data_IF_481680626954
#
_entry.id   IF_481680626954
#
_cell.length_a   1.000
_cell.length_b   1.000
_cell.length_c   1.000
_cell.angle_alpha   90.00
_cell.angle_beta   90.00
_cell.angle_gamma   90.00
#
_symmetry.space_group_name_H-M   'P 1'
#
loop_
_entity.id
_entity.type
_entity.pdbx_description
1 polymer ?
#
# COMPACT_ATOMS: atom_id res chain seq x y z
N UNK A 1 -17.62 -11.47 4.67
CA UNK A 1 -16.69 -12.01 4.39
C UNK A 1 -16.54 -12.66 2.78
N UNK A 2 -15.89 -12.63 1.75
CA UNK A 2 -16.17 -13.66 0.45
C UNK A 2 -14.38 -14.04 0.11
N UNK A 3 -14.32 -14.77 -0.57
CA UNK A 3 -12.81 -15.10 -1.35
C UNK A 3 -12.68 -15.39 -3.03
N UNK A 4 -12.02 -14.51 -3.09
CA UNK A 4 -11.60 -14.95 -4.58
C UNK A 4 -10.04 -16.17 -4.75
N UNK A 5 -10.21 -16.42 -5.76
CA UNK A 5 -8.92 -17.65 -5.81
C UNK A 5 -7.94 -16.63 -6.71
N UNK A 6 -6.97 -16.49 -5.99
CA UNK A 6 -5.48 -16.36 -7.26
C UNK A 6 -4.69 -17.18 -7.85
N UNK A 7 -4.14 -17.36 -9.20
CA UNK A 7 -3.64 -17.62 -10.28
C UNK A 7 -2.98 -18.72 -9.63
N UNK A 8 -1.92 -19.23 -8.32
CA UNK A 8 -1.37 -20.21 -7.61
C UNK A 8 -2.51 -20.86 -6.57
N UNK A 9 -3.16 -20.80 -7.02
CA UNK A 9 -4.82 -21.32 -5.64
C UNK A 9 -4.95 -21.24 -4.71
N UNK A 10 -4.14 -19.49 -4.10
CA UNK A 10 -4.39 -18.77 -3.03
C UNK A 10 -5.59 -18.51 -2.63
N UNK A 11 -6.43 -18.33 -1.71
CA UNK A 11 -7.52 -18.08 -1.04
C UNK A 11 -7.67 -16.50 -0.52
N UNK A 12 -7.76 -15.41 -1.58
CA UNK A 12 -7.84 -14.50 -0.90
C UNK A 12 -9.10 -13.52 -0.78
N UNK A 13 -8.73 -13.36 0.86
CA UNK A 13 -10.53 -13.11 1.64
C UNK A 13 -10.35 -11.65 0.94
N UNK A 14 -12.05 -11.10 1.19
CA UNK A 14 -12.17 -9.70 0.73
C UNK A 14 -13.82 -9.46 1.72
N UNK A 15 -13.94 -8.61 2.04
CA UNK A 15 -15.30 -7.61 2.33
C UNK A 15 -15.87 -7.17 1.07
N UNK A 16 -17.18 -6.79 0.57
CA UNK A 16 -17.69 -5.76 -0.28
C UNK A 16 -18.86 -5.65 0.27
N UNK A 17 -18.92 -3.43 0.15
CA UNK A 17 -19.73 -2.64 1.12
C UNK A 17 -19.99 -1.62 0.08
N UNK A 18 -21.18 -1.19 -0.44
CA UNK A 18 -21.62 -0.71 -1.33
C UNK A 18 -22.73 -0.84 -2.73
N UNK A 19 -23.05 0.02 -3.42
CA UNK A 19 -23.44 -0.04 -4.58
C UNK A 19 -22.60 1.13 -6.00
N UNK A 20 -22.37 1.03 -6.83
CA UNK A 20 -21.91 1.35 -8.18
C UNK A 20 -20.25 1.07 -8.60
N UNK A 21 -19.99 2.17 -9.17
CA UNK A 21 -18.21 1.69 -9.68
C UNK A 21 -17.29 0.78 -8.95
N UNK A 22 -16.72 -0.29 -9.63
CA UNK A 22 -15.92 -1.28 -8.73
C UNK A 22 -14.72 0.06 -7.89
N UNK A 23 -14.64 -0.47 -6.87
CA UNK A 23 -13.50 0.43 -5.89
C UNK A 23 -12.20 -0.58 -5.40
N UNK A 24 -11.30 -1.03 -5.84
CA UNK A 24 -10.50 -2.02 -5.03
C UNK A 24 -9.16 -1.25 -3.80
N UNK A 25 -9.41 -1.56 -2.72
CA UNK A 25 -8.80 -1.12 -1.63
C UNK A 25 -7.08 -1.85 -1.24
N UNK A 26 -5.96 -1.20 -1.76
CA UNK A 26 -4.73 -2.51 -1.63
C UNK A 26 -4.04 -1.09 -0.31
N UNK A 27 -4.15 -2.34 0.58
CA UNK A 27 -3.13 -1.60 2.15
C UNK A 27 -1.71 -1.87 2.24
N UNK A 28 -1.30 -0.81 2.64
CA UNK A 28 -0.22 -1.14 3.06
C UNK A 28 0.55 -1.98 3.94
N UNK A 29 1.64 -1.95 4.82
CA UNK A 29 2.41 -2.84 5.56
C UNK A 29 1.26 -2.70 7.02
N UNK A 30 1.63 -3.69 7.93
CA UNK A 30 0.86 -3.96 9.20
C UNK A 30 -0.60 -3.95 8.92
N UNK A 31 -1.31 -3.33 7.73
CA UNK A 31 -2.79 -3.48 7.40
C UNK A 31 -3.15 -4.54 7.09
N UNK A 32 -4.42 -5.02 7.36
CA UNK A 32 -5.58 -5.79 6.88
C UNK A 32 -6.88 -5.07 6.91
N UNK A 33 -7.14 -5.94 6.09
CA UNK A 33 -9.09 -5.50 5.53
C UNK A 33 -10.16 -5.03 6.77
N UNK A 34 -9.31 -6.07 8.18
CA UNK A 34 -10.80 -5.98 9.56
C UNK A 34 -9.94 -4.59 10.36
N UNK A 35 -8.43 -3.93 9.85
CA UNK A 35 -7.75 -2.66 10.54
C UNK A 35 -8.68 -1.34 10.32
N UNK A 36 -9.14 -0.72 11.57
CA UNK A 36 -10.25 -0.09 12.19
C UNK A 36 -10.28 1.51 10.59
N UNK A 37 -8.80 1.85 10.44
CA UNK A 37 -8.66 3.32 9.36
C UNK A 37 -8.99 2.35 7.72
N UNK A 38 -9.07 1.15 7.49
CA UNK A 38 -9.32 0.32 6.23
C UNK A 38 -11.04 -0.15 6.58
N UNK A 39 -11.64 -0.30 7.75
CA UNK A 39 -12.96 -0.42 7.41
C UNK A 39 -13.80 1.00 7.49
N UNK A 40 -12.81 1.68 8.09
CA UNK A 40 -13.88 3.00 8.11
C UNK A 40 -13.68 4.30 6.68
N UNK A 41 -12.73 4.06 6.01
CA UNK A 41 -12.10 4.23 4.82
C UNK A 41 -13.47 3.43 3.59
N UNK A 42 -13.48 2.15 3.39
CA UNK A 42 -14.46 1.34 3.22
C UNK A 42 -15.62 1.85 2.87
N UNK A 43 -16.02 2.27 4.37
CA UNK A 43 -17.43 2.85 4.54
C UNK A 43 -17.70 4.00 4.24
N UNK A 44 -17.14 4.80 3.95
CA UNK A 44 -17.10 6.21 4.01
C UNK A 44 -17.26 5.87 2.12
N UNK A 45 -16.39 5.01 1.73
CA UNK A 45 -16.10 5.14 -0.07
C UNK A 45 -17.55 4.46 -0.39
N UNK A 46 -18.44 3.59 0.07
CA UNK A 46 -19.04 3.03 -0.22
C UNK A 46 -20.52 3.55 -0.46
N UNK A 47 -20.26 4.99 0.05
CA UNK A 47 -21.83 5.99 -0.55
C UNK A 47 -21.52 6.14 -1.82
N UNK A 48 -20.28 6.01 -2.88
CA UNK A 48 -20.03 5.98 -4.51
C UNK A 48 -19.40 4.45 -4.72
N UNK A 49 -19.44 3.91 -4.13
CA UNK A 49 -18.38 2.86 -5.05
C UNK A 49 -19.31 1.52 -4.32
N UNK A 50 -18.62 0.75 -5.18
CA UNK A 50 -18.96 -1.13 -4.58
C UNK A 50 -17.54 -0.95 -4.11
N UNK A 51 -17.20 -0.81 -2.62
CA UNK A 51 -15.59 -1.11 -2.51
C UNK A 51 -15.12 -2.66 -2.29
N UNK A 52 -14.47 -3.29 -2.83
CA UNK A 52 -13.78 -4.23 -2.52
C UNK A 52 -12.46 -3.85 -1.18
N UNK A 53 -12.60 -4.48 -0.23
CA UNK A 53 -11.68 -4.39 0.81
C UNK A 53 -10.98 -5.37 1.00
N UNK A 54 -9.74 -5.88 0.25
CA UNK A 54 -9.20 -6.91 0.60
C UNK A 54 -7.83 -7.26 1.55
N UNK A 55 -7.68 -8.55 1.72
CA UNK A 55 -6.69 -9.12 3.21
C UNK A 55 -5.26 -9.38 2.11
N UNK A 56 -3.94 -8.85 1.70
CA UNK A 56 -2.60 -9.42 1.16
C UNK A 56 -2.72 -10.32 1.47
N UNK A 57 -2.03 -11.24 0.63
CA UNK A 57 -1.61 -12.63 0.89
C UNK A 57 -0.95 -12.81 2.23
N UNK A 58 -1.07 -13.72 2.82
CA UNK A 58 -0.52 -14.01 4.41
C UNK A 58 -1.10 -13.57 5.54
N UNK A 59 -2.06 -12.16 5.03
CA UNK A 59 -2.90 -11.22 6.35
C UNK A 59 -4.38 -11.69 6.46
N UNK A 60 -4.85 -11.28 7.89
CA UNK A 60 -5.86 -11.32 8.12
C UNK A 60 -7.04 -12.78 8.16
N UNK A 61 -7.82 -13.24 6.82
CA UNK A 61 -8.63 -14.51 6.59
C UNK A 61 -7.44 -14.77 5.25
N UNK A 62 -6.79 -13.86 4.26
CA UNK A 62 -6.33 -14.52 3.12
C UNK A 62 -5.80 -15.94 3.36
N UNK A 63 -4.91 -16.25 2.69
CA UNK A 63 -4.39 -17.53 2.82
C UNK A 63 -2.84 -17.10 2.49
N UNK A 64 -1.96 -17.99 2.68
CA UNK A 64 -0.12 -17.83 1.95
C UNK A 64 0.23 -18.63 1.41
N UNK A 65 0.90 -18.40 0.97
CA UNK A 65 2.30 -19.29 -0.27
C UNK A 65 3.75 -19.11 -0.13
N UNK A 66 4.06 -20.54 0.85
CA UNK A 66 5.20 -20.67 1.22
C UNK A 66 6.68 -20.17 -0.04
N UNK A 67 6.33 -19.71 -1.19
CA UNK A 67 7.39 -18.97 -2.13
C UNK A 67 6.39 -17.86 -2.25
N UNK A 68 6.60 -16.74 -2.23
CA UNK A 68 6.15 -15.30 -2.06
C UNK A 68 7.44 -14.52 -3.24
N UNK A 69 6.54 -14.44 -4.01
CA UNK A 69 7.32 -13.09 -5.05
C UNK A 69 6.02 -12.17 -5.18
N UNK A 70 6.47 -11.26 -5.44
CA UNK A 70 5.60 -9.89 -6.23
C UNK A 70 4.59 -9.97 -6.90
N UNK A 71 5.23 -10.83 -8.20
CA UNK A 71 4.06 -10.83 -9.27
C UNK A 71 2.82 -11.81 -8.49
N UNK A 72 3.18 -13.09 -7.53
CA UNK A 72 1.99 -13.55 -6.55
C UNK A 72 1.27 -12.30 -6.22
N UNK A 73 1.68 -11.52 -5.55
CA UNK A 73 0.86 -10.58 -5.43
C UNK A 73 0.07 -9.78 -6.08
N UNK A 74 0.66 -9.55 -7.36
CA UNK A 74 0.02 -8.95 -8.56
C UNK A 74 -1.03 -9.81 -8.91
N UNK A 75 -1.31 -11.36 -8.97
CA UNK A 75 -1.87 -11.96 -8.89
C UNK A 75 -2.96 -11.73 -8.42
N UNK A 76 -2.76 -12.13 -7.25
CA UNK A 76 -3.92 -11.57 -6.21
C UNK A 76 -4.87 -10.48 -6.92
N UNK A 77 -4.30 -9.09 -7.07
CA UNK A 77 -4.42 -7.85 -7.22
C UNK A 77 -5.40 -8.09 -8.35
N UNK A 78 -5.08 -9.17 -9.40
CA UNK A 78 -5.34 -9.48 -10.78
C UNK A 78 -6.34 -9.99 -10.64
N UNK A 79 -6.72 -11.14 -10.04
CA UNK A 79 -7.81 -11.65 -9.36
C UNK A 79 -8.97 -11.37 -8.80
N UNK A 80 -8.60 -10.12 -7.75
CA UNK A 80 -9.66 -9.08 -7.02
C UNK A 80 -10.18 -8.18 -9.01
N UNK A 81 -9.33 -7.29 -9.30
CA UNK A 81 -10.06 -6.69 -10.53
C UNK A 81 -11.12 -7.60 -11.11
N UNK A 82 -10.67 -9.09 -11.48
CA UNK A 82 -11.44 -9.73 -12.17
C UNK A 82 -12.65 -10.18 -11.43
N UNK A 83 -12.91 -10.08 -10.00
CA UNK A 83 -13.94 -10.69 -9.47
C UNK A 83 -14.91 -9.33 -9.24
N UNK A 84 -14.00 -8.09 -9.27
CA UNK A 84 -14.67 -6.81 -9.18
C UNK A 84 -15.42 -6.43 -10.52
N UNK A 85 -15.51 -7.63 -11.75
CA UNK A 85 -16.09 -7.04 -13.05
C UNK A 85 -15.08 -7.15 -14.14
N UNK A 86 -13.46 -7.45 -14.25
CA UNK A 86 -13.05 -7.30 -15.14
C UNK A 86 -12.32 -6.01 -15.51
N UNK A 87 -13.12 -5.07 -14.37
CA UNK A 87 -12.18 -3.82 -14.70
C UNK A 87 -12.42 -2.90 -12.92
N UNK A 88 -11.68 -1.93 -12.63
CA UNK A 88 -11.71 -1.34 -11.70
C UNK A 88 -10.79 0.00 -11.33
N UNK A 89 -11.48 0.80 -10.49
CA UNK A 89 -10.66 1.83 -9.96
C UNK A 89 -9.94 0.80 -8.42
N UNK A 90 -8.60 1.88 -8.94
CA UNK A 90 -7.54 1.26 -7.76
C UNK A 90 -6.91 2.26 -6.72
N UNK A 91 -7.23 2.16 -5.27
CA UNK A 91 -6.18 2.83 -4.47
C UNK A 91 -5.13 1.89 -3.99
N UNK A 92 -4.23 2.29 -3.55
CA UNK A 92 -2.94 2.15 -3.21
C UNK A 92 -2.25 2.73 -1.98
N UNK A 93 -2.29 2.39 -0.73
CA UNK A 93 -1.50 2.92 0.19
C UNK A 93 -0.01 2.85 0.63
N UNK A 94 0.85 3.24 0.88
CA UNK A 94 2.30 2.87 0.71
C UNK A 94 2.92 1.68 0.01
N UNK A 95 3.33 0.56 1.02
CA UNK A 95 3.66 -0.69 -0.15
C UNK A 95 2.55 -1.19 -0.98
N UNK A 96 1.05 -0.87 -0.38
CA UNK A 96 0.25 -0.77 -1.25
C UNK A 96 -0.09 -0.13 -3.05
N UNK A 97 0.61 1.26 -2.62
CA UNK A 97 0.66 1.99 -4.15
C UNK A 97 1.27 1.67 -4.53
N UNK A 98 2.59 0.11 -4.14
CA UNK A 98 3.93 0.57 -5.04
C UNK A 98 3.45 -1.15 -5.53
N UNK A 99 2.57 -1.65 -5.23
CA UNK A 99 1.85 -3.38 -5.48
C UNK A 99 0.71 -2.82 -6.54
N UNK A 100 -0.18 -1.40 -5.95
CA UNK A 100 -1.09 -1.41 -7.09
C UNK A 100 -0.22 -0.80 -8.64
N UNK A 101 1.04 0.23 -8.79
CA UNK A 101 1.87 0.76 -9.40
C UNK A 101 2.39 -0.53 -10.24
N UNK A 102 3.14 -1.39 -10.02
CA UNK A 102 3.55 -2.76 -10.67
C UNK A 102 2.26 -3.29 -11.21
N UNK A 103 1.32 -3.57 -10.58
CA UNK A 103 0.01 -4.46 -11.53
C UNK A 103 -0.52 -3.54 -12.88
N UNK A 104 -0.28 -2.38 -12.15
CA UNK A 104 -0.85 -1.30 -13.22
C UNK A 104 -0.14 -1.30 -15.12
N UNK A 105 1.35 -1.29 -14.31
CA UNK A 105 2.31 -1.07 -15.15
C UNK A 105 2.61 -2.48 -15.92
N UNK A 106 1.98 -3.52 -15.43
CA UNK A 106 2.10 -5.60 -15.98
C UNK A 106 0.62 -5.10 -16.57
N UNK A 107 -0.16 -4.28 -16.85
CA UNK A 107 -1.78 -4.21 -17.86
C UNK A 107 -2.67 -4.72 -17.67
N UNK A 108 -2.77 -4.74 -16.19
CA UNK A 108 -4.05 -4.84 -15.37
C UNK A 108 -4.93 -3.84 -15.85
N UNK A 109 -6.35 -4.07 -15.62
CA UNK A 109 -7.38 -3.26 -16.45
C UNK A 109 -7.77 -2.27 -15.17
N UNK A 110 -7.10 -1.44 -14.87
CA UNK A 110 -6.85 -0.53 -14.31
C UNK A 110 -7.85 0.41 -14.77
N UNK A 111 -8.72 1.44 -14.27
CA UNK A 111 -9.68 2.29 -15.28
C UNK A 111 -9.08 3.55 -14.09
N UNK A 112 -8.80 3.91 -13.39
CA UNK A 112 -8.27 5.21 -12.73
C UNK A 112 -7.27 4.62 -11.43
N UNK A 113 -6.30 4.88 -11.30
CA UNK A 113 -5.32 4.81 -10.13
C UNK A 113 -5.23 5.64 -9.49
N UNK A 114 -5.16 5.33 -7.87
CA UNK A 114 -4.62 6.55 -6.75
C UNK A 114 -3.67 6.02 -6.10
N UNK A 115 -2.50 6.44 -5.72
CA UNK A 115 -1.26 6.01 -5.20
C UNK A 115 -0.81 7.39 -4.24
N UNK A 116 -0.85 6.34 -2.79
CA UNK A 116 -0.68 7.40 -1.73
C UNK A 116 -0.03 7.01 -0.87
N UNK A 117 1.50 8.21 -0.97
CA UNK A 117 2.40 8.37 0.25
C UNK A 117 2.94 7.05 -0.76
N UNK A 118 2.92 6.51 -1.86
CA UNK A 118 4.07 5.35 -2.26
C UNK A 118 5.74 5.63 -1.62
N UNK A 119 6.02 4.73 -0.77
CA UNK A 119 7.95 4.79 -0.17
C UNK A 119 8.87 5.05 -0.97
N UNK A 120 8.64 6.03 -1.91
CA UNK A 120 9.83 6.02 -2.94
C UNK A 120 11.22 7.19 -2.24
N UNK A 121 11.88 6.36 -1.90
CA UNK A 121 13.56 7.72 -1.94
C UNK A 121 14.65 7.68 -3.05
N UNK A 122 13.88 9.01 -3.39
CA UNK A 122 14.95 9.52 -4.69
C UNK A 122 16.18 9.99 -4.51
N UNK A 123 16.06 10.73 -3.35
CA UNK A 123 17.30 11.76 -3.28
C UNK A 123 17.57 10.97 -1.62
N UNK A 124 18.87 11.93 -1.28
CA UNK A 124 19.56 11.89 0.39
C UNK A 124 18.60 13.09 1.07
N UNK A 125 17.50 13.47 0.91
CA UNK A 125 16.64 14.67 1.58
C UNK A 125 16.49 14.10 3.00
N UNK A 126 15.95 13.08 2.93
CA UNK A 126 15.30 12.61 3.91
C UNK A 126 15.83 10.96 4.24
N UNK A 127 15.02 10.38 5.45
CA UNK A 127 15.54 9.02 5.90
C UNK A 127 15.22 8.55 4.81
N UNK A 128 16.89 7.56 4.67
CA UNK A 128 16.53 6.24 3.85
C UNK A 128 16.97 4.78 4.53
N UNK A 129 16.32 3.87 4.25
CA UNK A 129 16.83 2.68 4.84
C UNK A 129 18.28 1.94 4.39
N UNK A 130 19.01 1.56 5.42
CA UNK A 130 20.14 0.45 5.15
C UNK A 130 20.30 -0.24 3.74
N UNK A 131 21.19 -0.51 2.98
CA UNK A 131 21.24 -1.77 2.27
C UNK A 131 20.69 -2.84 2.05
N UNK A 132 21.19 -3.42 3.60
CA UNK A 132 20.57 -4.37 3.59
C UNK A 132 19.54 -4.81 4.24
N UNK A 133 18.59 -3.80 4.32
CA UNK A 133 17.35 -3.72 4.61
C UNK A 133 16.35 -4.79 4.16
N UNK A 134 15.78 -5.18 3.07
CA UNK A 134 15.31 -6.49 2.91
C UNK A 134 15.43 -7.58 3.34
N UNK A 135 16.97 -7.74 3.02
CA UNK A 135 17.66 -9.25 3.65
C UNK A 135 17.66 -9.36 5.32
N UNK A 136 18.18 -8.35 6.04
CA UNK A 136 17.55 -8.13 7.19
C UNK A 136 15.97 -8.52 7.97
N UNK A 137 15.32 -8.06 7.09
CA UNK A 137 13.69 -8.23 7.72
C UNK A 137 12.99 -9.41 7.38
N UNK A 138 13.81 -10.44 6.11
CA UNK A 138 13.76 -11.36 5.67
C UNK A 138 14.25 -12.14 6.85
N UNK A 139 15.49 -12.23 7.69
CA UNK A 139 16.15 -13.04 8.38
C UNK A 139 15.47 -13.06 10.23
N UNK A 140 15.03 -11.95 10.31
CA UNK A 140 14.28 -11.47 11.57
C UNK A 140 13.63 -12.46 11.08
N UNK A 141 12.60 -12.53 10.33
CA UNK A 141 11.13 -13.04 10.34
C UNK A 141 11.61 -14.80 10.71
N UNK A 142 12.54 -15.05 9.47
CA UNK A 142 12.94 -16.57 9.62
C UNK A 142 13.48 -16.88 10.63
N UNK A 143 13.76 -16.30 11.47
CA UNK A 143 14.22 -16.71 12.54
C UNK A 143 13.13 -16.64 13.98
N UNK A 144 11.91 -16.61 13.16
CA UNK A 144 10.71 -16.20 14.36
C UNK A 144 10.88 -15.02 15.35
N UNK A 145 11.75 -13.95 14.73
CA UNK A 145 12.39 -13.04 15.78
C UNK A 145 10.99 -11.81 14.97
N UNK A 146 10.01 -11.83 15.26
CA UNK A 146 9.30 -10.39 14.76
C UNK A 146 8.62 -9.78 15.42
N UNK A 147 8.99 -9.13 17.17
CA UNK A 147 9.28 -8.14 17.43
C UNK A 147 10.31 -7.08 17.38
N UNK A 148 11.60 -8.08 17.14
CA UNK A 148 12.39 -7.26 16.38
C UNK A 148 11.90 -7.08 14.76
N UNK A 149 11.64 -7.69 13.92
CA UNK A 149 11.30 -7.29 12.90
C UNK A 149 10.59 -5.94 12.80
N UNK A 150 9.54 -5.77 13.35
CA UNK A 150 8.54 -5.06 13.50
C UNK A 150 9.34 -3.35 13.72
N UNK A 151 10.34 -3.72 15.21
CA UNK A 151 10.94 -2.92 15.52
C UNK A 151 12.03 -2.18 14.16
N UNK A 152 12.49 -3.22 13.73
CA UNK A 152 13.87 -2.60 12.58
C UNK A 152 12.97 -1.93 11.63
N UNK A 153 11.64 -2.51 10.84
CA UNK A 153 11.31 -2.18 9.60
C UNK A 153 10.99 -1.13 9.86
N UNK A 154 10.30 -0.41 11.28
CA UNK A 154 9.24 0.92 11.80
C UNK A 154 10.68 1.41 11.87
N UNK A 155 11.85 1.54 12.13
CA UNK A 155 13.19 2.49 12.80
C UNK A 155 14.01 2.79 11.77
N UNK A 156 14.10 1.51 10.96
CA UNK A 156 14.98 1.70 10.00
C UNK A 156 14.31 1.60 8.54
N UNK A 157 13.52 1.30 8.45
CA UNK A 157 13.03 1.67 7.09
C UNK A 157 11.68 2.46 7.19
N UNK A 158 10.88 2.88 8.09
CA UNK A 158 10.37 4.03 7.84
C UNK A 158 10.94 5.45 8.52
N UNK A 159 11.48 5.06 9.41
CA UNK A 159 12.52 6.08 10.35
C UNK A 159 11.53 6.69 11.48
N UNK A 160 11.08 5.68 11.93
CA UNK A 160 10.18 6.04 13.24
C UNK A 160 10.97 6.18 14.69
N UNK A 161 10.75 7.29 15.65
CA UNK A 161 11.50 7.23 16.83
C UNK A 161 11.63 5.78 17.65
N UNK A 162 12.83 5.52 18.06
CA UNK A 162 12.82 3.94 18.67
C UNK A 162 12.25 3.90 19.99
N UNK A 163 11.41 5.15 20.63
CA UNK A 163 10.82 5.48 21.37
C UNK A 163 9.32 5.11 21.26
N UNK A 164 8.73 5.70 20.03
CA UNK A 164 7.71 5.39 19.70
C UNK A 164 7.38 4.07 19.51
N UNK A 165 8.33 2.80 18.59
CA UNK A 165 7.91 1.78 19.10
C UNK A 165 7.53 1.14 20.21
N UNK A 166 8.88 1.16 21.17
CA UNK A 166 8.86 0.91 22.34
C UNK A 166 7.58 1.15 23.03
N UNK A 167 7.18 2.29 23.07
CA UNK A 167 5.68 2.45 23.58
C UNK A 167 4.47 2.10 22.88
N UNK A 168 4.46 1.47 21.41
CA UNK A 168 3.26 0.89 21.16
C UNK A 168 3.54 -0.35 21.28
N UNK A 169 4.15 -1.19 21.71
CA UNK A 169 4.85 -2.35 22.52
C UNK A 169 3.79 -2.35 24.01
N UNK A 170 3.56 -1.42 24.75
CA UNK A 170 2.93 -1.38 26.20
C UNK A 170 1.45 -1.17 25.32
N UNK A 171 0.56 -0.43 24.37
CA UNK A 171 0.07 -0.06 24.45
C UNK A 171 -1.29 -0.96 24.33
N UNK A 172 -2.11 -1.53 24.61
CA UNK A 172 -3.52 -2.71 24.55
C UNK A 172 -4.25 -3.10 23.35
N UNK A 173 -3.47 -3.94 22.29
CA UNK A 173 -4.38 -4.40 20.98
C UNK A 173 -3.46 -4.06 19.99
N UNK A 174 -2.42 -2.97 20.36
CA UNK A 174 -2.02 -2.28 19.07
C UNK A 174 -0.60 -3.54 18.96
N UNK A 175 0.07 -4.00 19.92
CA UNK A 175 1.46 -4.99 19.61
C UNK A 175 0.56 -5.82 18.77
N UNK A 176 -0.26 -6.69 19.55
CA UNK A 176 -0.69 -8.00 18.91
C UNK A 176 -1.06 -7.67 17.62
N UNK A 177 -1.75 -6.44 17.14
CA UNK A 177 -2.14 -6.60 15.43
C UNK A 177 -1.11 -6.17 14.77
N UNK A 178 0.12 -5.77 15.12
CA UNK A 178 1.56 -6.14 14.25
C UNK A 178 1.73 -7.04 14.62
N UNK A 179 2.04 -7.73 15.53
CA UNK A 179 3.22 -9.16 15.56
C UNK A 179 1.93 -10.12 14.80
N UNK A 180 0.80 -9.90 14.63
CA UNK A 180 -0.15 -11.05 13.72
C UNK A 180 0.25 -11.18 12.45
N UNK A 181 0.40 -9.92 12.19
CA UNK A 181 0.95 -9.84 9.96
C UNK A 181 2.43 -9.77 10.42
N UNK A 182 3.38 -9.26 11.19
CA UNK A 182 4.71 -9.20 10.79
C UNK A 182 5.26 -10.56 10.32
N UNK A 183 4.70 -11.38 9.95
CA UNK A 183 5.62 -12.60 9.00
C UNK A 183 5.76 -12.07 7.33
N UNK A 184 4.49 -10.68 7.12
CA UNK A 184 4.71 -10.42 6.14
C UNK A 184 5.16 -9.12 5.70
N UNK A 185 6.39 -8.85 6.20
CA UNK A 185 7.17 -7.44 6.03
C UNK A 185 7.99 -7.95 5.11
N UNK A 186 8.42 -9.43 4.72
CA UNK A 186 9.71 -9.86 3.91
C UNK A 186 9.07 -9.08 2.53
N UNK A 187 7.69 -8.97 2.25
CA UNK A 187 6.83 -9.00 1.21
C UNK A 187 6.32 -7.63 1.29
N UNK A 188 6.69 -7.03 1.80
CA UNK A 188 6.41 -5.35 1.69
C UNK A 188 8.13 -4.72 1.39
N UNK A 189 8.84 -5.41 2.19
CA UNK A 189 9.97 -4.99 2.03
C UNK A 189 10.65 -5.55 0.52
N UNK A 190 10.46 -6.89 -0.33
CA UNK A 190 10.65 -6.76 -1.53
C UNK A 190 9.93 -6.00 -2.57
N UNK A 191 8.68 -5.10 -2.19
CA UNK A 191 7.82 -4.84 -2.73
C UNK A 191 8.44 -3.12 -3.23
N UNK A 192 9.44 -2.46 -1.90
CA UNK A 192 10.35 -1.34 -2.23
C UNK A 192 11.36 -1.59 -2.34
N UNK A 193 12.38 -2.68 -2.59
CA UNK A 193 14.06 -2.95 -2.94
C UNK A 193 13.71 -2.66 -4.48
N UNK A 194 15.05 -1.49 -4.54
CA UNK A 194 15.31 -0.48 -5.39
C UNK A 194 14.66 0.66 -5.41
N UNK A 195 13.54 0.84 -5.20
CA UNK A 195 13.07 2.25 -4.94
C UNK A 195 13.37 2.76 -3.60
N UNK A 196 14.31 2.38 -2.44
CA UNK A 196 14.46 3.12 -1.35
C UNK A 196 15.76 3.54 -0.97
N UNK A 197 16.81 3.34 -2.32
CA UNK A 197 18.48 3.91 -2.82
C UNK A 197 18.48 5.05 -2.38
N UNK A 198 17.58 6.19 -2.62
CA UNK A 198 18.01 7.19 -2.73
C UNK A 198 18.34 7.55 -4.09
N UNK A 199 17.93 7.39 -5.08
CA UNK A 199 18.26 7.58 -6.49
C UNK A 199 16.75 8.04 -7.01
N UNK A 200 17.13 8.73 -7.94
CA UNK A 200 15.96 9.79 -9.08
C UNK A 200 15.73 7.99 -10.07
N UNK A 201 14.20 8.43 -10.03
CA UNK A 201 13.78 6.92 -10.95
C UNK A 201 13.90 6.95 -12.20
N UNK A 202 14.13 5.99 -12.91
CA UNK A 202 14.74 6.05 -14.31
C UNK A 202 13.57 6.58 -15.08
N UNK A 203 14.28 6.93 -15.49
CA UNK A 203 13.12 7.96 -16.93
C UNK A 203 12.48 6.82 -17.51
N UNK A 204 10.96 6.97 -18.14
CA UNK A 204 10.24 6.02 -18.35
C UNK A 204 9.88 4.95 -17.66
N UNK A 205 10.40 4.62 -16.33
CA UNK A 205 10.10 3.34 -15.97
C UNK A 205 8.62 2.92 -15.77
N UNK A 206 7.74 4.00 -16.27
CA UNK A 206 6.15 3.88 -15.86
C UNK A 206 5.55 4.22 -16.63
N UNK A 207 5.99 4.22 -17.81
CA UNK A 207 5.28 4.75 -19.69
C UNK A 207 3.90 3.93 -19.66
N UNK A 208 4.04 2.33 -19.04
CA UNK A 208 2.97 1.66 -19.23
C UNK A 208 1.81 1.97 -18.48
N UNK A 209 2.24 2.83 -17.35
CA UNK A 209 0.61 3.43 -16.47
C UNK A 209 0.46 4.13 -17.15
N UNK A 210 -0.60 4.38 -18.42
CA UNK A 210 -1.34 5.57 -19.36
C UNK A 210 -2.61 5.96 -18.76
N UNK A 211 -3.39 5.16 -17.74
CA UNK A 211 -4.76 5.21 -17.06
C UNK A 211 -4.27 6.61 -16.06
N UNK A 212 -5.54 7.58 -16.02
CA UNK A 212 -5.57 8.68 -15.20
C UNK A 212 -5.10 8.72 -13.72
N UNK A 213 -3.42 9.08 -12.92
CA UNK A 213 -3.28 9.01 -11.92
C UNK A 213 -3.12 9.93 -11.06
N UNK A 214 -4.14 9.39 -9.38
CA UNK A 214 -3.78 10.66 -8.93
C UNK A 214 -2.46 9.95 -7.77
N UNK A 215 -1.77 10.88 -7.68
CA UNK A 215 -0.36 11.01 -6.45
C UNK A 215 -0.88 11.48 -5.63
N UNK A 216 -1.00 11.48 -4.31
CA UNK A 216 -1.04 11.58 -2.91
C UNK A 216 0.01 11.97 -2.14
N UNK A 217 -0.10 13.36 -1.42
CA UNK A 217 1.05 13.02 -0.37
C UNK A 217 0.42 14.24 0.57
N UNK A 218 0.90 13.89 1.84
CA UNK A 218 0.76 14.99 3.39
C UNK A 218 1.83 15.78 3.34
N UNK A 219 1.43 17.01 3.33
CA UNK A 219 1.97 18.10 3.33
C UNK A 219 2.94 17.92 4.66
N UNK A 220 2.30 17.29 5.64
CA UNK A 220 3.19 17.51 6.79
C UNK A 220 4.05 15.62 7.06
N UNK A 221 3.74 14.96 6.09
CA UNK A 221 5.06 14.10 6.06
C UNK A 221 6.35 13.94 5.76
N UNK A 222 7.09 12.94 5.85
CA UNK A 222 8.55 12.93 5.90
C UNK A 222 9.00 13.55 4.54
N UNK A 223 10.09 14.41 4.78
CA UNK A 223 10.09 14.63 2.83
C UNK A 223 10.82 13.62 1.88
N UNK A 224 10.82 12.63 2.75
CA UNK A 224 11.45 11.46 1.23
C UNK A 224 10.25 10.90 0.74
N UNK A 225 9.17 10.91 1.90
CA UNK A 225 7.86 10.54 0.98
C UNK A 225 7.19 11.89 0.34
N UNK A 226 7.34 12.87 0.22
CA UNK A 226 7.01 14.12 -0.63
C UNK A 226 7.78 13.91 -1.96
N UNK A 227 9.17 13.64 -1.57
CA UNK A 227 9.66 13.77 -2.82
C UNK A 227 9.38 12.78 -3.63
N UNK A 228 9.56 11.35 -3.19
CA UNK A 228 9.02 10.22 -3.94
C UNK A 228 7.98 10.24 -4.42
N UNK A 229 6.85 11.08 -3.78
CA UNK A 229 5.20 11.13 -5.01
C UNK A 229 5.75 12.46 -5.58
N UNK A 230 6.51 13.69 -5.23
CA UNK A 230 6.48 14.24 -6.67
C UNK A 230 7.46 13.75 -7.92
N UNK A 231 8.26 13.05 -7.30
CA UNK A 231 9.19 12.49 -8.64
C UNK A 231 8.52 11.08 -9.51
N UNK A 232 7.74 10.48 -8.28
CA UNK A 232 6.39 9.64 -9.25
C UNK A 232 5.35 10.35 -9.80
N UNK A 233 4.79 11.43 -9.80
CA UNK A 233 3.88 12.65 -10.24
C UNK A 233 4.30 12.65 -11.46
N UNK A 234 5.70 13.13 -11.67
CA UNK A 234 6.86 13.30 -12.80
C UNK A 234 7.52 12.75 -13.92
N UNK A 235 7.13 11.12 -13.13
CA UNK A 235 7.61 9.72 -14.08
C UNK A 235 6.23 9.52 -14.44
N UNK A 236 5.09 9.70 -14.36
CA UNK A 236 4.12 8.72 -15.13
C UNK A 236 3.47 9.66 -15.91
N UNK A 237 3.13 8.76 -17.06
CA UNK A 237 2.95 9.75 -18.10
C UNK A 237 1.23 10.67 -18.38
N UNK A 238 0.49 10.05 -17.08
CA UNK A 238 -1.53 10.76 -17.11
C UNK A 238 -1.30 11.17 -15.64
N UNK A 239 -0.15 11.66 -14.36
CA UNK A 239 -0.41 12.12 -13.10
C UNK A 239 -0.76 13.28 -12.85
N UNK A 240 -1.53 13.29 -11.87
CA UNK A 240 -1.23 14.63 -11.02
C UNK A 240 -0.80 14.55 -9.47
N UNK A 241 -0.97 15.53 -8.62
CA UNK A 241 -0.37 15.45 -7.70
C UNK A 241 -1.20 15.92 -6.86
N UNK A 242 -1.74 15.15 -5.51
CA UNK A 242 -2.18 15.90 -4.51
C UNK A 242 -2.16 16.24 -3.61
N UNK A 243 -0.80 17.28 -2.89
CA UNK A 243 -0.32 17.60 -2.08
C UNK A 243 -1.55 18.30 -0.75
N UNK A 244 -1.77 17.87 0.20
CA UNK A 244 -2.57 18.58 1.16
C UNK A 244 -2.62 18.09 2.56
N UNK A 245 -2.98 19.03 3.27
CA UNK A 245 -2.77 18.67 5.48
C UNK A 245 -3.82 18.02 5.23
N UNK A 246 -3.10 16.92 6.41
CA UNK A 246 -3.83 15.74 6.72
C UNK A 246 -4.33 14.56 6.04
N UNK A 247 -3.33 14.51 5.15
CA UNK A 247 -3.51 12.98 4.00
C UNK A 247 -2.70 12.58 4.48
N UNK A 248 -1.08 12.53 5.03
CA UNK A 248 -0.18 12.17 5.65
C UNK A 248 -1.09 10.66 6.19
N UNK A 249 0.02 9.38 6.32
CA UNK A 249 -0.46 8.30 6.78
C UNK A 249 0.99 7.61 7.82
N UNK A 250 1.85 8.79 7.98
CA UNK A 250 3.04 8.44 9.02
C UNK A 250 2.12 8.73 10.57
N UNK A 251 1.28 9.52 10.09
CA UNK A 251 0.43 10.30 11.50
C UNK A 251 -0.70 9.30 11.79
N UNK A 252 -2.01 10.70 12.22
CA UNK A 252 -3.31 9.95 12.02
C UNK A 252 -3.76 10.11 10.68
N UNK A 253 -3.87 9.28 9.63
CA UNK A 253 -4.57 9.59 8.39
C UNK A 253 -5.93 10.40 8.86
N UNK A 254 -6.37 11.30 8.17
CA UNK A 254 -7.74 11.31 8.43
C UNK A 254 -8.88 11.11 6.90
N UNK A 255 -9.38 10.00 7.35
CA UNK A 255 -10.19 9.00 6.58
C UNK A 255 -11.26 10.06 5.80
N UNK A 256 -11.84 10.91 6.68
CA UNK A 256 -12.72 11.81 5.56
C UNK A 256 -12.62 12.44 4.83
N UNK A 257 -11.07 13.24 5.08
CA UNK A 257 -10.40 13.91 3.95
C UNK A 257 -10.01 13.07 2.37
N UNK A 258 -9.75 11.89 2.96
CA UNK A 258 -8.80 11.07 1.66
C UNK A 258 -10.37 10.69 0.80
N UNK A 259 -11.35 9.99 1.80
CA UNK A 259 -12.79 9.73 0.89
C UNK A 259 -13.10 10.40 0.44
N UNK A 260 -13.08 11.77 0.60
CA UNK A 260 -14.10 13.11 -0.53
C UNK A 260 -12.66 13.00 -1.45
N UNK A 261 -11.57 12.90 -1.44
CA UNK A 261 -10.64 13.61 -2.23
C UNK A 261 -10.87 11.98 -3.68
N UNK A 262 -10.97 11.05 -2.91
CA UNK A 262 -10.57 9.72 -3.65
C UNK A 262 -12.20 9.82 -4.17
N UNK A 263 -13.30 10.11 -3.76
CA UNK A 263 -14.48 10.43 -4.38
C UNK A 263 -14.92 11.21 -5.59
N UNK A 264 -14.12 12.54 -5.25
CA UNK A 264 -13.78 13.52 -6.70
C UNK A 264 -13.30 13.18 -7.74
N UNK A 265 -11.75 12.33 -7.44
CA UNK A 265 -11.29 11.93 -8.49
C UNK A 265 -11.73 10.61 -9.54
N UNK A 266 -12.41 9.98 -8.45
CA UNK A 266 -12.52 8.11 -9.27
C UNK A 266 -14.20 8.80 -9.97
N UNK A 267 -15.01 9.58 -9.37
CA UNK A 267 -15.96 9.94 -9.98
C UNK A 267 -16.05 11.45 -11.17
N UNK A 268 -14.63 12.10 -10.58
CA UNK A 268 -14.75 13.01 -11.98
C UNK A 268 -13.86 12.75 -13.27
N UNK A 269 -14.82 13.18 -14.29
CA UNK A 269 -14.63 13.34 -15.95
C UNK A 269 -12.81 13.63 -16.17
N UNK A 270 -12.04 14.57 -15.13
CA UNK A 270 -10.86 14.49 -15.48
C UNK A 270 -9.79 14.39 -14.54
#
# INVERSE_FOLDING_TARGET
MHTVTSKDGTKIAYDKVGQGPSLILVAGAFSYRKFPGQVQLAHLLSEYFTVYNYDRRGRGDSGDSPSYTIEREMEDLQAMIDEAGGSAYVWGLSSGAVLALQTAAAGANIKKLALHEPPLVVDDAGHKPPEDFVKRVSVLISANRRGEAIKYFMTKGMGAPSFVVSLMRVMPGVWSRLMAVAHTLPYDAALLDGYMDGKALPEKLWDAVTMLTLVIEGTESPVSLRHGAHALAGNLPNARLLSKKGLGHTKKLDTKKISSELAAFFMGNR
#
